data_IF_689642519410
#
_entry.id   IF_689642519410
#
_cell.length_a   1.000
_cell.length_b   1.000
_cell.length_c   1.000
_cell.angle_alpha   90.00
_cell.angle_beta   90.00
_cell.angle_gamma   90.00
#
_symmetry.space_group_name_H-M   'P 1'
#
loop_
_entity.id
_entity.type
_entity.pdbx_description
1 polymer ?
#
# COMPACT_ATOMS: atom_id res chain seq x y z
N UNK A 1 -2.86 7.97 -17.95
CA UNK A 1 -2.95 8.91 -18.66
C UNK A 1 -1.75 9.98 -18.11
N UNK A 2 -1.40 10.82 -18.95
CA UNK A 2 0.01 11.74 -18.72
C UNK A 2 1.27 10.94 -19.28
N UNK A 3 1.13 10.25 -20.35
CA UNK A 3 2.59 9.74 -20.59
C UNK A 3 3.78 10.30 -21.20
N UNK A 4 3.42 11.89 -21.39
CA UNK A 4 4.44 12.65 -21.98
C UNK A 4 3.99 14.06 -20.64
N UNK A 5 5.24 14.80 -20.55
CA UNK A 5 5.32 16.20 -19.89
C UNK A 5 4.14 16.90 -19.89
N UNK A 6 3.15 17.19 -18.94
CA UNK A 6 2.33 18.06 -18.70
C UNK A 6 2.56 19.22 -19.51
N UNK A 7 1.36 19.82 -20.71
CA UNK A 7 1.27 21.44 -21.54
C UNK A 7 0.13 21.61 -21.62
N UNK A 8 -0.26 23.14 -21.14
CA UNK A 8 -1.36 23.73 -21.30
C UNK A 8 -2.23 23.42 -22.45
N UNK A 9 -1.54 22.78 -23.45
CA UNK A 9 -3.31 22.48 -24.80
C UNK A 9 -2.44 20.70 -24.92
N UNK A 10 -1.96 20.28 -24.01
CA UNK A 10 -1.26 18.55 -24.09
C UNK A 10 -2.70 17.47 -23.30
N UNK A 11 -2.21 16.45 -23.52
CA UNK A 11 -2.55 15.22 -22.95
C UNK A 11 -3.28 15.56 -21.09
N UNK A 12 -4.22 15.23 -20.86
CA UNK A 12 -4.29 15.56 -19.70
C UNK A 12 -4.04 14.58 -18.55
N UNK A 13 -3.80 15.02 -17.34
CA UNK A 13 -3.10 14.11 -16.43
C UNK A 13 -3.56 14.44 -14.84
N UNK A 14 -3.64 13.02 -14.46
CA UNK A 14 -4.64 12.89 -12.57
C UNK A 14 -4.00 14.17 -11.93
N UNK A 15 -2.30 14.24 -11.70
CA UNK A 15 -1.79 14.99 -11.15
C UNK A 15 -1.08 16.07 -11.95
N UNK A 16 -2.28 17.26 -12.02
CA UNK A 16 -1.81 18.61 -12.61
C UNK A 16 -1.53 19.58 -11.88
N UNK A 17 -0.94 20.83 -11.92
CA UNK A 17 -0.48 21.45 -11.56
C UNK A 17 -1.20 22.22 -10.38
N UNK A 18 -2.72 22.34 -11.04
CA UNK A 18 -4.00 22.41 -9.80
C UNK A 18 -4.13 22.04 -8.76
N UNK A 19 -4.42 20.42 -9.28
CA UNK A 19 -4.41 19.51 -7.86
C UNK A 19 -3.56 19.10 -7.01
N UNK A 20 -2.21 19.10 -7.65
CA UNK A 20 -0.53 19.63 -6.48
C UNK A 20 -1.07 20.88 -5.85
N UNK A 21 -1.19 21.82 -6.16
CA UNK A 21 -1.13 23.43 -5.98
C UNK A 21 -2.39 23.25 -4.65
N UNK A 22 -3.57 22.76 -5.03
CA UNK A 22 -4.69 22.73 -4.04
C UNK A 22 -4.11 21.59 -2.44
N UNK A 23 -3.64 20.52 -2.68
CA UNK A 23 -3.68 19.58 -1.93
C UNK A 23 -2.60 20.45 -0.82
N UNK A 24 -1.28 21.15 -1.54
CA UNK A 24 -0.16 21.82 -0.47
C UNK A 24 -0.53 22.55 0.29
N UNK A 25 -1.27 23.35 -0.72
CA UNK A 25 -2.03 24.73 0.17
C UNK A 25 -3.18 24.30 1.12
N UNK A 26 -3.90 23.26 0.96
CA UNK A 26 -5.09 22.66 1.57
C UNK A 26 -3.96 22.49 3.38
N UNK A 27 -3.18 21.77 3.13
CA UNK A 27 -2.30 21.10 3.92
C UNK A 27 -1.47 21.94 4.91
N UNK A 28 -0.71 22.76 3.87
CA UNK A 28 -0.06 23.84 4.60
C UNK A 28 -0.68 25.14 5.59
N UNK A 29 -1.97 25.62 5.35
CA UNK A 29 -2.98 26.57 6.26
C UNK A 29 -3.80 25.38 6.26
N UNK A 30 -4.23 24.42 6.67
CA UNK A 30 -4.69 23.65 7.54
C UNK A 30 -6.57 23.58 6.79
N UNK A 31 -6.23 24.53 5.62
CA UNK A 31 -7.63 24.96 4.75
C UNK A 31 -8.74 23.89 4.51
N UNK A 32 -9.85 23.60 5.42
CA UNK A 32 -10.75 22.53 4.84
C UNK A 32 -11.40 23.05 3.38
N UNK A 33 -11.67 24.63 3.68
CA UNK A 33 -12.21 24.84 1.74
C UNK A 33 -11.32 24.53 0.83
N UNK A 34 -10.35 25.02 0.93
CA UNK A 34 -8.93 24.52 -0.22
C UNK A 34 -9.17 22.52 -0.36
N UNK A 35 -9.22 22.26 0.41
CA UNK A 35 -9.12 21.08 0.79
C UNK A 35 -10.16 20.40 -0.31
N UNK A 36 -12.06 21.07 -0.04
CA UNK A 36 -12.93 20.51 -0.60
C UNK A 36 -12.80 20.70 -1.83
N UNK A 37 -12.14 22.00 -2.47
CA UNK A 37 -11.55 22.45 -3.99
C UNK A 37 -10.94 21.64 -4.72
N UNK A 38 -9.96 20.61 -3.93
CA UNK A 38 -8.87 19.56 -4.41
C UNK A 38 -9.88 18.43 -4.48
N UNK A 39 -10.87 17.80 -3.59
CA UNK A 39 -11.64 16.35 -3.96
C UNK A 39 -12.96 17.05 -4.86
N UNK A 40 -13.44 18.39 -4.75
CA UNK A 40 -14.05 18.25 -6.40
C UNK A 40 -13.37 18.45 -7.53
N UNK A 41 -12.48 18.89 -7.38
CA UNK A 41 -11.34 19.39 -9.09
C UNK A 41 -10.82 17.39 -9.12
N UNK A 42 -10.38 16.68 -8.67
CA UNK A 42 -10.10 15.17 -8.43
C UNK A 42 -11.71 14.47 -8.85
N UNK A 43 -12.43 14.27 -8.12
CA UNK A 43 -13.35 14.03 -8.48
C UNK A 43 -14.56 14.13 -10.18
N UNK A 44 -14.15 15.42 -10.40
CA UNK A 44 -14.39 15.90 -11.94
C UNK A 44 -13.56 15.09 -12.76
N UNK A 45 -12.37 14.94 -12.48
CA UNK A 45 -11.27 14.90 -13.96
C UNK A 45 -11.25 13.38 -13.42
N UNK A 46 -11.73 12.22 -12.80
CA UNK A 46 -11.27 11.09 -12.42
C UNK A 46 -11.83 10.09 -14.00
N UNK A 47 -12.02 10.83 -15.21
CA UNK A 47 -12.72 10.08 -16.08
C UNK A 47 -11.97 8.93 -16.68
N UNK A 48 -10.57 9.26 -16.22
CA UNK A 48 -9.53 8.22 -16.95
C UNK A 48 -9.58 6.83 -16.04
N UNK A 49 -10.12 6.75 -14.72
CA UNK A 49 -10.33 5.34 -14.17
C UNK A 49 -11.77 4.73 -13.95
N UNK A 50 -11.50 3.59 -13.80
CA UNK A 50 -12.93 2.80 -13.71
C UNK A 50 -13.61 3.60 -12.56
N UNK A 51 -13.34 3.74 -11.36
CA UNK A 51 -14.38 4.87 -10.31
C UNK A 51 -14.74 5.75 -10.60
N UNK A 52 -13.69 6.19 -11.71
CA UNK A 52 -14.78 7.94 -11.89
C UNK A 52 -15.77 7.33 -12.86
N UNK A 53 -16.53 6.17 -13.38
CA UNK A 53 -17.47 5.86 -14.62
C UNK A 53 -18.39 5.12 -13.34
N UNK A 54 -18.33 5.27 -12.11
CA UNK A 54 -19.06 4.87 -11.14
C UNK A 54 -19.69 5.81 -10.40
N UNK A 55 -20.93 5.24 -9.67
CA UNK A 55 -21.93 6.66 -9.50
C UNK A 55 -22.70 5.85 -7.85
N UNK A 56 -23.07 6.42 -6.80
CA UNK A 56 -23.40 6.32 -5.78
C UNK A 56 -25.10 5.72 -5.94
N UNK A 57 -25.59 4.82 -5.72
CA UNK A 57 -26.68 4.70 -5.72
C UNK A 57 -27.29 4.87 -4.19
N UNK A 58 -27.62 6.19 -4.27
CA UNK A 58 -28.13 6.91 -2.79
C UNK A 58 -29.47 5.99 -2.45
N UNK A 59 -29.57 5.52 -0.86
CA UNK A 59 -30.81 5.31 -0.23
C UNK A 59 -31.80 6.07 -0.25
N UNK A 60 -33.06 6.23 -0.34
CA UNK A 60 -34.42 7.43 -0.17
C UNK A 60 -34.08 8.16 1.15
N UNK A 61 -33.79 7.32 2.36
CA UNK A 61 -33.66 7.68 3.57
C UNK A 61 -31.84 7.28 4.39
N UNK A 62 -31.35 8.75 4.12
CA UNK A 62 -30.19 8.55 5.25
C UNK A 62 -30.58 8.13 6.45
N UNK A 63 -28.93 7.42 6.54
CA UNK A 63 -29.04 6.49 8.23
C UNK A 63 -28.73 7.95 8.85
N UNK A 64 -28.81 8.01 10.11
CA UNK A 64 -28.87 9.21 11.27
C UNK A 64 -27.13 9.30 11.46
N UNK A 65 -26.37 10.56 11.87
CA UNK A 65 -25.13 10.41 11.67
C UNK A 65 -24.39 9.72 12.91
N UNK A 66 -25.35 9.53 13.52
CA UNK A 66 -24.73 8.50 15.13
C UNK A 66 -24.79 7.55 15.09
N UNK A 67 -25.02 6.85 13.70
CA UNK A 67 -24.93 5.47 13.25
C UNK A 67 -23.75 5.40 12.44
N UNK A 68 -23.34 6.83 12.07
CA UNK A 68 -21.78 6.67 10.95
C UNK A 68 -20.62 6.43 11.66
N UNK A 69 -19.60 5.58 11.47
CA UNK A 69 -18.53 5.53 11.75
C UNK A 69 -17.78 6.40 12.10
N UNK A 70 -17.14 6.73 13.41
CA UNK A 70 -16.19 8.13 13.47
C UNK A 70 -15.23 7.99 12.80
N UNK A 71 -14.79 9.18 12.96
CA UNK A 71 -13.63 9.66 11.77
C UNK A 71 -12.27 8.86 12.36
N UNK A 72 -12.41 8.82 14.10
CA UNK A 72 -11.48 8.57 14.77
C UNK A 72 -10.91 7.01 14.60
N UNK A 73 -12.25 6.43 14.03
CA UNK A 73 -12.36 4.64 13.68
C UNK A 73 -11.87 5.02 12.57
N UNK A 74 -12.29 5.17 11.63
CA UNK A 74 -12.09 5.66 10.10
C UNK A 74 -10.97 5.78 9.49
N UNK A 75 -10.37 6.59 10.46
CA UNK A 75 -8.68 6.58 9.97
C UNK A 75 -7.82 5.85 10.36
N UNK A 76 -8.17 5.00 11.59
CA UNK A 76 -7.55 3.27 11.81
C UNK A 76 -7.18 2.45 10.96
N UNK A 77 -8.51 2.61 9.87
CA UNK A 77 -8.25 1.56 8.23
C UNK A 77 -7.10 2.46 7.25
N UNK A 78 -6.59 3.21 7.24
CA UNK A 78 -5.64 4.21 6.60
C UNK A 78 -4.14 3.14 6.79
N UNK A 79 -3.78 2.84 5.98
CA UNK A 79 -1.97 2.68 6.09
C UNK A 79 -1.20 3.34 4.66
N UNK A 80 0.18 3.51 5.33
CA UNK A 80 0.88 3.96 3.86
C UNK A 80 1.18 2.89 2.98
N UNK A 81 1.31 3.21 1.58
CA UNK A 81 1.73 2.33 0.58
C UNK A 81 3.11 2.07 0.96
N UNK A 82 3.71 0.89 1.01
CA UNK A 82 4.85 0.51 1.05
C UNK A 82 6.25 1.19 0.43
N UNK A 83 7.03 1.89 0.88
CA UNK A 83 7.74 3.15 0.35
C UNK A 83 9.33 2.33 1.53
N UNK A 84 10.03 2.01 0.82
CA UNK A 84 11.19 1.06 0.97
C UNK A 84 12.03 2.41 1.76
N UNK A 85 13.04 2.63 2.26
CA UNK A 85 14.22 3.32 3.22
C UNK A 85 15.08 3.07 2.11
N UNK A 86 15.42 4.19 1.59
CA UNK A 86 16.43 4.35 0.17
C UNK A 86 15.74 4.56 -1.60
N UNK A 87 14.43 4.24 -0.87
CA UNK A 87 13.75 4.49 -2.07
C UNK A 87 13.45 5.94 -2.32
N UNK A 88 13.05 6.26 -1.07
CA UNK A 88 12.84 7.75 -0.44
C UNK A 88 13.90 8.02 0.56
N UNK A 89 13.82 9.33 0.96
CA UNK A 89 14.74 10.04 2.06
C UNK A 89 14.30 9.37 3.38
N UNK A 90 15.46 9.04 4.22
CA UNK A 90 15.05 8.77 5.72
C UNK A 90 14.22 10.10 6.39
N UNK A 91 14.19 10.85 6.44
CA UNK A 91 13.07 12.10 6.98
C UNK A 91 11.88 11.69 6.32
N UNK A 92 11.33 11.41 5.13
CA UNK A 92 10.32 11.27 4.61
C UNK A 92 9.90 10.10 4.98
N UNK A 93 10.59 8.86 5.28
CA UNK A 93 10.29 7.52 5.62
C UNK A 93 9.37 7.43 7.30
N UNK A 94 10.57 8.32 8.43
CA UNK A 94 10.33 8.63 9.51
C UNK A 94 8.81 9.68 9.79
N UNK A 95 8.92 10.55 8.65
CA UNK A 95 7.75 11.24 8.60
C UNK A 95 6.15 10.80 8.80
N UNK A 96 6.58 9.68 7.85
CA UNK A 96 5.19 8.82 7.24
C UNK A 96 5.11 7.61 8.50
N UNK A 97 5.83 7.55 9.44
CA UNK A 97 5.53 6.91 9.91
C UNK A 97 5.18 7.53 11.44
N UNK A 98 5.78 8.95 12.06
CA UNK A 98 5.10 9.52 12.72
C UNK A 98 3.71 10.21 12.83
N UNK A 99 3.15 10.35 11.53
CA UNK A 99 1.91 10.69 10.76
C UNK A 99 1.02 9.64 11.36
N UNK A 100 1.45 8.65 10.54
CA UNK A 100 0.63 7.14 11.15
C UNK A 100 0.11 6.65 12.89
N UNK A 101 1.18 7.29 13.54
CA UNK A 101 0.99 6.67 14.57
C UNK A 101 0.41 7.79 15.32
N UNK A 102 0.63 8.93 15.15
CA UNK A 102 -0.45 10.26 15.54
C UNK A 102 -2.06 9.78 15.40
N UNK A 103 -1.93 9.22 13.98
CA UNK A 103 -3.83 9.12 13.57
C UNK A 103 -4.24 7.75 13.53
N UNK A 104 -3.60 7.04 14.60
CA UNK A 104 -3.74 5.89 15.02
C UNK A 104 -4.05 4.40 13.91
N UNK A 105 -3.49 4.98 12.53
CA UNK A 105 -2.92 4.03 11.04
C UNK A 105 -2.06 3.59 11.90
N UNK A 106 -1.55 2.78 10.04
CA UNK A 106 -0.57 1.97 9.94
C UNK A 106 0.78 2.56 8.79
N UNK A 107 1.89 3.31 9.05
CA UNK A 107 2.96 3.08 7.94
C UNK A 107 3.77 1.63 7.89
N UNK A 108 3.99 1.44 6.55
CA UNK A 108 4.68 0.41 6.18
C UNK A 108 6.19 0.46 5.58
N UNK A 109 7.07 0.00 6.68
CA UNK A 109 8.83 0.09 6.07
C UNK A 109 8.86 -0.23 4.34
N UNK A 110 7.94 -1.00 3.66
CA UNK A 110 8.10 -1.56 2.70
C UNK A 110 9.70 -2.58 2.60
N UNK A 111 10.60 -2.92 1.76
CA UNK A 111 11.59 -3.87 1.63
C UNK A 111 12.86 -3.56 1.80
N UNK A 112 13.28 -2.73 3.04
CA UNK A 112 13.91 -1.90 2.98
C UNK A 112 15.02 -2.34 4.31
N UNK A 113 13.70 -2.79 5.63
CA UNK A 113 14.35 -3.09 6.52
C UNK A 113 13.73 -1.64 7.58
N UNK A 114 14.46 -1.12 8.50
CA UNK A 114 13.77 0.04 9.56
C UNK A 114 15.34 0.07 10.47
N UNK A 115 16.00 1.16 10.88
CA UNK A 115 16.72 1.67 11.65
C UNK A 115 16.75 1.47 13.15
N UNK A 116 17.84 0.86 13.66
CA UNK A 116 17.66 0.29 15.49
C UNK A 116 17.35 1.61 16.30
N UNK A 117 17.88 2.51 15.52
CA UNK A 117 17.08 3.95 16.07
C UNK A 117 15.98 4.31 15.88
N UNK A 118 15.09 3.74 15.01
CA UNK A 118 13.71 3.72 15.00
C UNK A 118 12.85 2.55 15.49
N UNK A 119 13.55 1.73 15.78
CA UNK A 119 12.76 0.37 16.89
C UNK A 119 13.14 0.40 18.14
N UNK A 120 14.12 1.73 18.37
CA UNK A 120 13.88 1.84 19.94
C UNK A 120 13.46 3.22 20.05
N UNK A 121 12.30 3.66 19.57
CA UNK A 121 11.68 5.12 19.61
C UNK A 121 9.97 4.29 19.77
N UNK A 122 9.95 2.88 19.41
CA UNK A 122 8.33 2.52 19.54
C UNK A 122 7.76 2.75 20.69
N UNK A 123 6.72 3.23 21.21
CA UNK A 123 6.12 4.46 22.27
C UNK A 123 6.69 5.18 22.83
N UNK A 124 7.70 5.79 22.31
CA UNK A 124 8.15 7.13 22.88
C UNK A 124 7.21 8.33 22.10
N UNK A 125 7.17 9.44 22.83
CA UNK A 125 6.59 10.60 22.58
C UNK A 125 7.11 10.76 20.94
N UNK A 126 8.21 10.58 20.48
CA UNK A 126 8.66 10.17 18.84
C UNK A 126 8.75 9.30 18.45
N UNK A 127 7.82 8.41 18.29
CA UNK A 127 7.37 6.92 18.25
C UNK A 127 7.13 6.82 16.10
N UNK A 128 9.02 6.87 16.02
CA UNK A 128 9.05 6.77 14.66
C UNK A 128 8.93 5.04 13.94
N UNK A 129 8.64 3.98 14.49
CA UNK A 129 8.55 2.74 14.76
C UNK A 129 7.58 2.78 13.37
N UNK A 130 7.37 2.11 12.19
CA UNK A 130 6.56 2.25 11.29
C UNK A 130 5.81 0.60 11.85
N UNK A 131 4.23 0.65 11.85
CA UNK A 131 3.80 -0.83 12.25
C UNK A 131 3.44 -1.74 11.43
N UNK A 132 3.93 -1.45 10.16
CA UNK A 132 4.11 -2.91 9.28
C UNK A 132 5.06 -2.95 9.39
N UNK A 133 5.85 -4.20 9.22
CA UNK A 133 7.16 -4.95 8.59
C UNK A 133 7.16 -5.43 7.43
N UNK A 134 7.89 -4.86 6.00
CA UNK A 134 7.73 -5.82 5.01
C UNK A 134 8.54 -7.15 4.64
N UNK A 135 8.15 -7.88 4.17
CA UNK A 135 9.31 -8.85 3.98
C UNK A 135 9.33 -9.62 2.75
N UNK A 136 10.35 -9.26 1.50
CA UNK A 136 10.06 -9.46 0.23
C UNK A 136 11.46 -10.25 -0.10
N UNK A 137 10.99 -10.63 -0.98
CA UNK A 137 12.27 -12.15 -1.83
C UNK A 137 13.39 -12.31 -1.31
N UNK A 138 13.81 -10.68 -1.72
CA UNK A 138 15.40 -10.46 -1.15
C UNK A 138 15.89 -10.29 0.46
N UNK A 139 14.36 -10.04 1.49
CA UNK A 139 14.53 -9.87 2.55
C UNK A 139 15.82 -8.97 3.49
N UNK A 140 15.61 -7.78 2.43
CA UNK A 140 16.92 -6.79 3.30
C UNK A 140 16.55 -6.11 4.18
N UNK A 141 17.48 -5.79 5.44
CA UNK A 141 16.84 -5.78 7.08
C UNK A 141 16.02 -6.59 7.48
N UNK A 142 16.18 -8.01 7.34
CA UNK A 142 14.38 -8.81 7.71
C UNK A 142 15.81 -9.05 9.29
N UNK A 143 15.42 -8.71 10.50
CA UNK A 143 16.18 -9.30 11.20
C UNK A 143 14.81 -10.29 12.62
N UNK A 144 15.46 -10.47 13.61
CA UNK A 144 14.48 -11.02 14.35
C UNK A 144 13.77 -9.99 15.44
N UNK A 145 14.66 -9.20 15.16
CA UNK A 145 14.19 -7.51 16.23
C UNK A 145 13.23 -6.91 15.42
N UNK A 146 13.49 -7.15 14.05
CA UNK A 146 12.68 -5.87 13.12
C UNK A 146 11.33 -6.84 12.94
N UNK A 147 11.06 -8.04 12.87
CA UNK A 147 10.24 -8.95 12.80
C UNK A 147 9.29 -8.65 14.36
N UNK A 148 10.04 -8.87 15.45
CA UNK A 148 9.24 -8.70 16.82
C UNK A 148 8.80 -7.25 16.89
N UNK A 149 8.97 -6.47 16.50
CA UNK A 149 8.61 -5.38 16.56
C UNK A 149 7.32 -5.13 15.63
N UNK A 150 6.90 -5.66 14.67
CA UNK A 150 6.00 -5.46 14.00
C UNK A 150 4.20 -5.60 14.92
N UNK A 151 3.48 -4.83 14.40
CA UNK A 151 2.11 -4.98 14.49
C UNK A 151 1.57 -6.33 13.60
N UNK A 152 1.90 -5.29 12.39
CA UNK A 152 1.78 -6.27 10.95
C UNK A 152 2.45 -6.69 10.30
N UNK A 153 3.39 -7.95 10.05
CA UNK A 153 4.31 -8.57 8.92
C UNK A 153 3.56 -8.62 7.61
N UNK A 154 4.19 -8.27 6.56
CA UNK A 154 3.44 -8.17 5.65
C UNK A 154 4.39 -8.60 4.49
N UNK A 155 3.89 -9.94 3.72
CA UNK A 155 4.85 -10.55 2.54
C UNK A 155 4.45 -9.83 1.22
N UNK A 156 5.35 -9.51 0.69
CA UNK A 156 5.46 -9.17 -0.48
C UNK A 156 5.54 -10.01 -1.67
N UNK A 157 4.59 -10.35 -2.47
CA UNK A 157 4.51 -11.26 -3.61
C UNK A 157 4.79 -10.66 -4.76
N UNK A 158 4.51 -9.43 -5.19
CA UNK A 158 4.70 -8.18 -6.32
C UNK A 158 4.03 -7.33 -6.39
N UNK A 159 4.07 -6.31 -7.15
CA UNK A 159 3.87 -5.17 -6.82
C UNK A 159 2.77 -4.65 -8.20
N UNK A 160 2.22 -3.32 -7.79
CA UNK A 160 1.20 -3.78 -8.74
C UNK A 160 1.55 -2.67 -9.87
N UNK A 161 2.42 -1.40 -9.98
CA UNK A 161 3.10 -0.61 -11.00
C UNK A 161 4.23 -1.80 -11.78
N UNK A 162 4.58 -2.84 -11.49
CA UNK A 162 5.33 -4.24 -12.08
C UNK A 162 5.23 -4.82 -12.21
N UNK A 163 3.90 -5.69 -12.25
CA UNK A 163 3.53 -7.02 -12.05
C UNK A 163 4.76 -7.92 -12.57
N UNK A 164 5.81 -8.69 -11.58
CA UNK A 164 6.62 -9.82 -12.36
C UNK A 164 7.92 -9.29 -12.73
N UNK A 165 8.11 -8.09 -12.07
CA UNK A 165 9.72 -7.42 -12.20
C UNK A 165 10.45 -7.67 -10.87
N UNK A 166 9.92 -7.21 -9.63
CA UNK A 166 10.06 -7.83 -8.27
C UNK A 166 10.36 -6.20 -8.25
N UNK A 167 11.64 -6.14 -6.71
CA UNK A 167 12.38 -5.12 -6.31
C UNK A 167 13.77 -4.09 -6.94
N UNK A 168 14.17 -3.56 -6.76
CA UNK A 168 15.32 -3.11 -7.44
C UNK A 168 15.82 -1.20 -6.62
N UNK A 169 16.95 -1.27 -6.44
CA UNK A 169 17.55 -0.51 -5.34
C UNK A 169 18.51 0.10 -6.31
N UNK A 170 18.99 0.76 -7.12
CA UNK A 170 20.38 1.59 -7.73
C UNK A 170 21.24 1.56 -6.62
N UNK A 171 22.72 1.35 -7.61
CA UNK A 171 23.75 1.44 -6.44
C UNK A 171 24.09 3.05 -5.56
N UNK A 172 23.72 3.88 -7.04
CA UNK A 172 23.62 5.20 -6.42
C UNK A 172 22.88 5.49 -5.07
N UNK A 173 21.73 5.38 -5.26
CA UNK A 173 21.07 5.14 -3.66
C UNK A 173 21.45 4.37 -2.66
N UNK A 174 22.33 3.45 -3.02
CA UNK A 174 22.97 2.87 -1.84
C UNK A 174 24.03 2.97 -0.82
N UNK A 175 23.52 4.07 -0.05
CA UNK A 175 24.22 4.64 0.87
C UNK A 175 24.55 3.96 1.88
N UNK A 176 26.09 4.36 2.72
CA UNK A 176 26.55 3.42 4.05
C UNK A 176 25.22 3.10 5.01
N UNK A 177 24.59 3.84 5.33
CA UNK A 177 23.44 4.02 6.13
C UNK A 177 21.98 3.11 5.91
N UNK A 178 21.80 3.21 4.70
CA UNK A 178 20.81 2.49 3.61
C UNK A 178 21.52 0.98 3.35
N UNK A 179 22.64 0.86 3.80
CA UNK A 179 23.70 -0.81 3.28
C UNK A 179 23.20 -1.36 4.74
N UNK A 180 23.92 -0.70 5.72
CA UNK A 180 24.04 -0.53 7.62
C UNK A 180 22.20 -1.70 7.81
N UNK A 181 21.63 -0.57 7.22
CA UNK A 181 20.10 -1.21 7.38
C UNK A 181 19.76 -2.08 6.73
N UNK A 182 20.14 -2.26 5.32
CA UNK A 182 19.67 -3.14 4.56
C UNK A 182 20.44 -4.92 4.57
N UNK A 183 21.77 -4.52 5.63
CA UNK A 183 22.39 -5.85 5.35
C UNK A 183 22.98 -6.10 4.35
N UNK A 184 23.63 -5.16 3.66
CA UNK A 184 24.24 -5.30 2.17
C UNK A 184 25.80 -4.03 2.09
N UNK A 185 26.20 -3.90 0.98
CA UNK A 185 27.16 -3.51 0.41
C UNK A 185 27.01 -1.81 0.25
N UNK A 186 27.57 -0.86 0.55
CA UNK A 186 26.97 0.50 0.00
C UNK A 186 27.90 0.43 -1.56
N UNK A 187 26.98 1.18 -2.54
CA UNK A 187 27.11 1.51 -3.80
C UNK A 187 26.68 0.15 -5.01
N UNK A 188 26.09 -0.92 -4.28
CA UNK A 188 25.94 -2.16 -4.70
C UNK A 188 25.06 -2.02 -5.26
N UNK A 189 24.06 -2.15 -6.36
CA UNK A 189 22.62 -2.46 -6.53
C UNK A 189 22.32 -3.88 -6.02
N UNK A 190 20.91 -3.42 -5.44
CA UNK A 190 19.93 -4.39 -4.67
C UNK A 190 18.96 -4.61 -5.60
N UNK A 191 18.87 -6.33 -5.83
CA UNK A 191 17.72 -7.20 -6.32
C UNK A 191 17.30 -7.66 -5.69
N UNK A 192 15.31 -7.55 -5.59
CA UNK A 192 14.69 -8.52 -4.74
C UNK A 192 13.83 -9.41 -5.98
N UNK A 193 14.14 -10.66 -6.48
CA UNK A 193 13.69 -11.11 -7.66
C UNK A 193 11.92 -11.31 -7.41
N UNK A 194 11.40 -11.18 -7.97
CA UNK A 194 9.79 -11.79 -8.43
C UNK A 194 9.75 -12.92 -8.76
N UNK A 195 8.85 -13.84 -8.69
CA UNK A 195 8.14 -14.09 -7.06
C UNK A 195 9.16 -14.53 -5.93
N UNK A 196 9.03 -14.57 -4.60
CA UNK A 196 9.93 -15.11 -4.10
C UNK A 196 10.37 -16.22 -4.44
N UNK A 197 12.07 -16.53 -4.76
CA UNK A 197 12.22 -17.84 -5.17
C UNK A 197 12.53 -19.35 -4.28
N UNK A 198 11.83 -18.80 -3.14
CA UNK A 198 11.54 -19.68 -2.43
C UNK A 198 10.31 -20.46 -2.32
N UNK A 199 9.19 -19.70 -3.17
CA UNK A 199 7.91 -19.82 -3.07
C UNK A 199 6.91 -20.15 -4.20
N UNK A 200 6.62 -20.91 -4.47
CA UNK A 200 6.19 -21.93 -5.67
C UNK A 200 4.73 -22.08 -5.58
N UNK A 201 4.39 -22.34 -4.58
CA UNK A 201 3.13 -22.88 -4.46
C UNK A 201 2.46 -22.08 -2.92
N UNK A 202 0.80 -22.17 -3.00
CA UNK A 202 0.18 -21.96 -1.96
C UNK A 202 0.94 -22.46 -0.86
N UNK A 203 1.27 -23.82 -0.82
CA UNK A 203 1.79 -24.65 0.52
C UNK A 203 2.69 -23.92 1.10
N UNK A 204 3.55 -23.80 -0.01
CA UNK A 204 5.03 -23.05 0.47
C UNK A 204 4.64 -21.06 0.90
N UNK A 205 3.79 -20.69 0.91
CA UNK A 205 3.24 -19.32 1.23
C UNK A 205 3.12 -19.12 2.33
N UNK A 206 1.88 -20.84 2.75
CA UNK A 206 1.57 -21.46 4.10
C UNK A 206 2.57 -21.50 5.49
N UNK A 207 3.74 -22.41 4.51
CA UNK A 207 4.86 -22.26 5.59
C UNK A 207 5.70 -21.12 5.93
N UNK A 208 5.64 -19.74 4.62
CA UNK A 208 6.38 -18.71 5.34
C UNK A 208 5.04 -17.90 5.91
N UNK A 209 4.40 -17.94 5.90
CA UNK A 209 2.87 -17.28 6.81
C UNK A 209 2.94 -17.88 8.39
N UNK A 210 3.39 -19.37 8.55
CA UNK A 210 3.30 -20.20 9.85
C UNK A 210 4.95 -19.84 10.50
N UNK A 211 5.80 -19.77 9.65
CA UNK A 211 7.23 -19.20 10.20
C UNK A 211 6.96 -17.63 10.83
N UNK A 212 6.62 -16.53 9.72
CA UNK A 212 6.28 -16.07 10.61
C UNK A 212 5.29 -15.00 11.64
N UNK A 213 4.45 -15.93 11.38
CA UNK A 213 3.67 -16.31 12.71
C UNK A 213 4.23 -16.67 14.29
N UNK A 214 5.06 -17.54 14.02
CA UNK A 214 5.64 -17.92 15.16
C UNK A 214 7.15 -17.16 15.33
N UNK A 215 7.42 -16.44 14.53
CA UNK A 215 8.42 -15.28 14.87
C UNK A 215 7.63 -14.13 15.55
N UNK A 216 6.63 -13.98 15.55
CA UNK A 216 6.33 -12.87 15.73
C UNK A 216 4.26 -13.33 16.31
N UNK A 217 3.91 -13.80 17.30
CA UNK A 217 2.28 -14.31 17.43
C UNK A 217 1.29 -13.51 17.96
N UNK A 218 1.90 -11.79 18.13
CA UNK A 218 0.83 -10.61 18.25
C UNK A 218 0.74 -9.95 16.63
N UNK A 219 1.50 -10.21 16.09
CA UNK A 219 1.59 -9.06 14.69
C UNK A 219 0.25 -10.03 13.85
N UNK A 220 -0.47 -9.42 13.08
CA UNK A 220 -1.15 -10.23 12.06
C UNK A 220 -0.55 -9.85 10.73
N UNK A 221 -0.42 -11.12 10.20
CA UNK A 221 0.67 -11.68 8.56
C UNK A 221 -1.15 -11.43 7.50
N UNK A 222 -0.24 -10.27 6.94
CA UNK A 222 -0.79 -9.61 5.48
C UNK A 222 -0.09 -10.15 4.06
N UNK A 223 -0.78 -9.87 3.02
CA UNK A 223 0.38 -10.54 1.73
C UNK A 223 -0.16 -10.15 0.53
N UNK A 224 0.57 -9.33 0.49
CA UNK A 224 0.29 -8.52 -0.79
C UNK A 224 0.57 -8.74 -2.01
N UNK A 225 -1.13 -9.02 -3.18
CA UNK A 225 -0.74 -9.32 -3.98
C UNK A 225 -0.90 -8.32 -5.01
N UNK A 226 -1.35 -8.38 -6.39
CA UNK A 226 -1.52 -6.86 -7.97
C UNK A 226 -2.86 -7.46 -8.12
N UNK A 227 -3.64 -6.71 -8.82
CA UNK A 227 -4.57 -6.96 -9.58
C UNK A 227 -4.41 -7.13 -11.02
N UNK A 228 -4.66 -8.47 -10.77
CA UNK A 228 -4.30 -9.27 -12.32
C UNK A 228 -5.56 -10.33 -12.24
N UNK A 229 -6.06 -10.54 -13.48
CA UNK A 229 -6.36 -11.57 -13.91
C UNK A 229 -6.89 -13.35 -13.28
N UNK A 230 -7.29 -13.67 -12.15
CA UNK A 230 -7.41 -15.08 -11.38
C UNK A 230 -6.57 -14.64 -9.87
N UNK A 231 -6.25 -13.64 -9.45
CA UNK A 231 -5.81 -13.03 -7.88
C UNK A 231 -7.27 -13.36 -7.39
N UNK A 232 -8.69 -13.21 -7.61
CA UNK A 232 -9.38 -13.94 -6.80
C UNK A 232 -8.90 -15.41 -6.44
N UNK A 233 -8.54 -16.43 -7.05
CA UNK A 233 -8.16 -17.73 -6.46
C UNK A 233 -6.84 -17.44 -5.96
N UNK A 234 -5.70 -17.05 -6.01
CA UNK A 234 -4.55 -16.96 -5.47
C UNK A 234 -5.34 -16.18 -4.06
N UNK A 235 -6.00 -15.61 -3.80
CA UNK A 235 -6.60 -14.69 -2.28
C UNK A 235 -7.06 -15.56 -1.99
N UNK A 236 -8.07 -16.46 -2.11
CA UNK A 236 -8.73 -17.73 -1.68
C UNK A 236 -7.68 -18.85 -1.15
N UNK A 237 -6.82 -19.23 -1.32
CA UNK A 237 -5.47 -19.97 -1.30
C UNK A 237 -5.04 -19.02 0.21
N UNK A 238 -4.58 -17.70 0.11
CA UNK A 238 -3.96 -16.73 0.99
C UNK A 238 -4.81 -16.97 2.44
N UNK A 239 -6.02 -16.56 2.18
CA UNK A 239 -6.81 -16.85 3.16
C UNK A 239 -6.88 -18.61 3.85
N UNK A 240 -7.11 -19.32 3.08
CA UNK A 240 -6.89 -20.67 3.61
C UNK A 240 -5.18 -20.98 4.56
N UNK A 241 -4.58 -20.38 3.49
CA UNK A 241 -3.03 -20.22 4.41
C UNK A 241 -2.53 -19.97 5.62
N UNK A 242 -3.84 -18.75 6.10
CA UNK A 242 -4.26 -18.50 7.75
C UNK A 242 -3.50 -16.92 7.17
N UNK A 243 -3.34 -15.95 6.69
CA UNK A 243 -3.46 -14.59 6.85
C UNK A 243 -4.71 -13.70 6.80
N UNK A 244 -4.62 -12.99 7.43
CA UNK A 244 -5.44 -12.00 8.05
C UNK A 244 -5.54 -10.81 7.65
N UNK A 245 -5.13 -10.42 6.83
CA UNK A 245 -5.26 -9.68 5.75
C UNK A 245 -4.66 -9.55 4.16
N UNK A 246 -5.31 -8.84 3.08
CA UNK A 246 -5.02 -9.56 1.94
C UNK A 246 -4.93 -8.23 0.95
N UNK A 247 -3.60 -7.70 0.93
CA UNK A 247 -3.69 -6.74 0.08
C UNK A 247 -3.87 -6.57 -1.62
N UNK A 248 -4.84 -5.93 -1.92
CA UNK A 248 -4.99 -6.00 -3.63
C UNK A 248 -4.54 -4.52 -4.48
N UNK A 249 -3.48 -4.94 -4.73
CA UNK A 249 -2.58 -3.82 -5.52
C UNK A 249 -2.49 -3.28 -6.74
N UNK A 250 -2.86 -1.64 -7.18
CA UNK A 250 -3.58 -1.60 -8.41
C UNK A 250 -2.17 -1.14 -9.02
N UNK A 251 -1.87 -0.72 -10.67
CA UNK A 251 -1.11 -0.30 -11.47
C UNK A 251 -0.36 0.64 -10.60
N UNK A 252 -1.68 1.19 -10.20
CA UNK A 252 -0.81 3.06 -10.32
C UNK A 252 -0.25 3.04 -8.58
N UNK A 253 0.69 2.48 -8.36
CA UNK A 253 1.75 2.90 -7.07
C UNK A 253 2.83 3.22 -7.94
N UNK A 254 3.96 3.74 -7.12
CA UNK A 254 5.46 4.60 -7.28
C UNK A 254 6.19 3.45 -7.42
N UNK A 255 7.38 3.30 -7.85
CA UNK A 255 8.55 2.67 -7.64
C UNK A 255 9.46 3.33 -7.94
N UNK A 256 10.81 2.87 -6.73
CA UNK A 256 11.96 3.54 -6.97
C UNK A 256 12.83 3.08 -7.96
N UNK A 257 12.49 2.26 -8.71
CA UNK A 257 12.97 1.96 -10.26
C UNK A 257 12.47 0.98 -10.92
N UNK A 258 11.89 1.26 -12.23
CA UNK A 258 11.48 0.55 -12.75
C UNK A 258 11.72 0.83 -14.68
N UNK A 259 11.75 0.40 -15.92
CA UNK A 259 11.33 0.84 -17.03
C UNK A 259 9.85 1.83 -16.95
N UNK A 260 9.98 2.69 -18.25
CA UNK A 260 8.91 3.30 -18.28
C UNK A 260 7.94 2.32 -19.23
N UNK A 261 7.94 1.64 -19.86
CA UNK A 261 6.97 0.40 -20.59
C UNK A 261 6.63 -0.27 -19.36
N UNK A 262 7.27 -0.47 -18.46
CA UNK A 262 6.43 -1.45 -17.42
C UNK A 262 5.65 -0.32 -16.59
N UNK A 263 5.79 0.73 -15.96
CA UNK A 263 4.69 1.46 -15.27
C UNK A 263 3.68 1.33 -15.87
N UNK A 264 3.87 2.13 -17.45
CA UNK A 264 2.49 2.58 -18.16
C UNK A 264 1.62 1.24 -18.77
N UNK A 265 1.86 0.19 -18.95
CA UNK A 265 1.63 -1.04 -19.52
C UNK A 265 1.44 -2.11 -18.80
N UNK A 266 2.40 -2.41 -17.60
CA UNK A 266 2.14 -3.75 -17.07
C UNK A 266 1.07 -3.76 -15.89
N UNK A 267 0.44 -3.12 -15.07
CA UNK A 267 -0.68 -3.50 -14.13
C UNK A 267 -2.09 -3.45 -14.79
N UNK A 268 -2.75 -3.64 -13.94
CA UNK A 268 -4.33 -3.72 -13.88
C UNK A 268 -4.90 -2.40 -12.78
N UNK A 269 -5.76 -2.16 -12.90
CA UNK A 269 -6.97 -1.22 -12.21
C UNK A 269 -6.90 -1.76 -10.94
N UNK A 270 -6.89 -1.47 -9.78
CA UNK A 270 -7.14 -2.68 -8.58
C UNK A 270 -8.58 -2.58 -8.47
N UNK A 271 -9.67 -1.58 -9.06
CA UNK A 271 -11.29 -2.19 -9.14
C UNK A 271 -11.17 -3.48 -9.90
N UNK A 272 -10.60 -3.82 -10.70
CA UNK A 272 -10.73 -5.23 -11.57
C UNK A 272 -10.51 -6.26 -9.98
N UNK A 273 -9.17 -6.68 -9.61
CA UNK A 273 -8.89 -6.99 -8.83
C UNK A 273 -9.43 -7.10 -7.29
N UNK A 274 -10.06 -6.09 -6.74
CA UNK A 274 -10.32 -6.11 -5.65
C UNK A 274 -12.02 -6.72 -5.66
N UNK A 275 -13.00 -6.43 -7.23
CA UNK A 275 -14.07 -6.82 -7.18
C UNK A 275 -14.02 -8.28 -7.58
N UNK A 276 -13.20 -8.66 -8.35
CA UNK A 276 -12.69 -10.40 -7.80
C UNK A 276 -12.35 -10.81 -7.31
N UNK A 277 -11.57 -10.69 -6.20
CA UNK A 277 -11.17 -11.10 -4.80
C UNK A 277 -12.23 -10.66 -3.83
N UNK A 278 -13.10 -9.92 -3.49
CA UNK A 278 -14.27 -10.20 -2.64
C UNK A 278 -15.59 -11.12 -2.88
N UNK A 279 -15.56 -11.25 -4.81
CA UNK A 279 -16.11 -12.07 -4.94
C UNK A 279 -16.06 -13.39 -5.10
N UNK A 280 -14.85 -13.86 -5.31
CA UNK A 280 -14.54 -15.04 -4.88
C UNK A 280 -14.20 -15.81 -3.68
N UNK A 281 -13.81 -14.68 -2.52
CA UNK A 281 -13.95 -15.27 -1.39
C UNK A 281 -15.50 -15.16 -0.80
N UNK A 282 -16.47 -14.68 -1.10
CA UNK A 282 -17.97 -15.01 -0.97
C UNK A 282 -18.02 -16.30 -1.62
N UNK A 283 -18.21 -16.36 -2.53
CA UNK A 283 -18.35 -18.01 -3.09
C UNK A 283 -17.41 -19.40 -2.51
N UNK A 284 -16.71 -18.94 -2.07
CA UNK A 284 -16.11 -19.71 -1.45
C UNK A 284 -16.25 -20.12 0.35
N UNK A 285 -17.13 -18.87 0.87
CA UNK A 285 -17.53 -19.22 2.16
C UNK A 285 -16.19 -18.34 3.49
N UNK A 286 -15.04 -17.74 2.29
CA UNK A 286 -13.92 -17.47 3.12
C UNK A 286 -13.79 -15.58 3.01
N UNK A 287 -14.88 -15.30 2.42
CA UNK A 287 -14.69 -13.60 3.09
C UNK A 287 -14.73 -13.13 4.40
N UNK A 288 -15.45 -13.57 5.62
CA UNK A 288 -15.18 -13.14 7.15
C UNK A 288 -13.73 -13.97 7.75
N UNK A 289 -13.19 -14.48 6.84
CA UNK A 289 -11.40 -14.83 7.29
C UNK A 289 -10.97 -13.97 7.14
N UNK A 290 -11.02 -12.74 6.38
CA UNK A 290 -9.68 -12.40 5.95
C UNK A 290 -10.29 -10.55 5.95
N UNK A 291 -9.37 -9.82 6.74
CA UNK A 291 -9.46 -8.24 5.48
C UNK A 291 -9.35 -7.70 3.99
N UNK A 292 -9.59 -7.32 3.38
CA UNK A 292 -9.21 -6.93 2.34
C UNK A 292 -8.75 -5.96 2.17
N UNK A 293 -7.66 -5.35 1.85
CA UNK A 293 -6.97 -3.95 1.59
C UNK A 293 -7.04 -3.71 -0.08
N UNK A 294 -7.15 -2.51 -0.31
CA UNK A 294 -6.73 -2.22 -1.62
C UNK A 294 -5.98 -0.76 -1.57
N UNK A 295 -4.49 -0.71 -2.71
CA UNK A 295 -3.99 0.60 -3.00
C UNK A 295 -4.16 0.96 -4.49
N UNK A 296 -3.71 2.28 -4.77
CA UNK A 296 -3.46 2.73 -5.92
C UNK A 296 -4.07 4.16 -6.64
N UNK A 297 -3.43 4.84 -5.37
CA UNK A 297 -4.00 6.64 -5.82
C UNK A 297 -5.65 6.55 -5.53
N UNK A 298 -6.06 6.64 -4.53
CA UNK A 298 -7.44 6.86 -3.42
C UNK A 298 -6.81 8.49 -3.27
N UNK A 299 -7.47 9.11 -4.22
CA UNK A 299 -7.14 10.37 -3.92
C UNK A 299 -8.70 10.98 -3.36
N UNK A 300 -9.57 10.87 -2.98
CA UNK A 300 -10.15 11.34 -2.48
C UNK A 300 -11.30 10.45 -1.42
N UNK A 301 -12.34 11.24 -0.94
CA UNK A 301 -13.19 10.01 0.31
C UNK A 301 -14.39 9.27 -0.89
N UNK A 302 -14.18 9.79 -1.78
CA UNK A 302 -15.16 9.29 -2.68
C UNK A 302 -14.56 7.69 -3.14
N UNK A 303 -13.36 7.97 -3.84
CA UNK A 303 -12.32 6.57 -4.11
C UNK A 303 -12.10 5.56 -2.97
N UNK A 304 -12.43 6.15 -1.63
CA UNK A 304 -12.17 5.07 -0.10
C UNK A 304 -13.45 4.47 -0.24
N UNK A 305 -14.70 5.08 -0.25
CA UNK A 305 -16.17 5.24 -0.62
C UNK A 305 -16.53 4.12 -1.23
N UNK A 306 -16.33 4.24 -2.89
CA UNK A 306 -16.19 3.51 -3.38
C UNK A 306 -15.29 1.85 -3.35
N UNK A 307 -14.13 1.87 -3.06
CA UNK A 307 -13.36 0.68 -2.45
C UNK A 307 -13.95 -0.01 -1.13
N UNK A 308 -14.63 0.94 -0.48
CA UNK A 308 -15.26 0.46 0.63
C UNK A 308 -16.59 -0.63 -0.17
N UNK A 309 -17.00 0.05 -1.10
CA UNK A 309 -19.04 -0.47 -1.29
C UNK A 309 -18.18 -1.72 -2.23
N UNK A 310 -17.00 -1.61 -3.45
CA UNK A 310 -16.30 -2.88 -3.84
C UNK A 310 -16.08 -4.26 -2.64
N UNK A 311 -16.01 -3.95 -1.83
CA UNK A 311 -15.43 -4.71 -0.73
C UNK A 311 -13.99 -4.78 -0.12
N UNK A 312 -13.64 -3.37 0.22
CA UNK A 312 -12.26 -3.11 0.82
C UNK A 312 -12.49 -2.87 2.57
N UNK A 313 -11.60 -2.89 3.30
CA UNK A 313 -11.82 -2.60 4.53
C UNK A 313 -10.76 -2.25 4.92
N UNK A 314 -9.65 -2.01 4.71
CA UNK A 314 -8.32 -1.37 4.67
C UNK A 314 -7.45 -0.95 3.46
N UNK A 315 -7.04 0.45 3.87
CA UNK A 315 -6.75 1.70 2.59
C UNK A 315 -5.55 1.95 2.56
#
# INVERSE_FOLDING_TARGET
VGAHKMRSQGEEHRYNPQTIHLLQQSTWTGSYDLFKQYTDLVDKENHGNLRGLLDFKFAETPVPLEEVESVDDIVKRFKTGAMSYGSISQEAHETLAIAMNHLHGKSNTGEGGESDERLDSAGSSDDRCSAIKQVASGRFGVTSRYLVSAREIQIKMAQGAKPGEGGHLPAKKVYPWIAKTRHSTPGVSLISPPPHHDIYSIEDLAQLIYDLKNANKYADISVKLVSEAGVGTVAAGVAKAGAQTILISGYDGGTGAAPRSSIHNAGLPWELGLAETHQTLLKNGLRNRVRIETDGKLMSGRDVAIAALMGAEEF
#
